data_IF_406877462243
#
_entry.id   IF_406877462243
#
_cell.length_a   1.000
_cell.length_b   1.000
_cell.length_c   1.000
_cell.angle_alpha   90.00
_cell.angle_beta   90.00
_cell.angle_gamma   90.00
#
_symmetry.space_group_name_H-M   'P 1'
#
loop_
_entity.id
_entity.type
_entity.pdbx_description
1 polymer ?
#
# COMPACT_ATOMS: atom_id res chain seq x y z
N UNK A 1 15.01 -24.58 13.01
CA UNK A 1 14.26 -23.74 12.05
C UNK A 1 12.65 -23.36 12.50
N UNK A 2 12.15 -21.83 13.29
CA UNK A 2 10.86 -21.84 13.23
C UNK A 2 9.86 -22.06 12.51
N UNK A 3 8.67 -22.43 12.93
CA UNK A 3 7.44 -23.08 11.28
C UNK A 3 7.06 -21.49 10.99
N UNK A 4 7.17 -19.87 11.09
CA UNK A 4 6.92 -19.01 10.49
C UNK A 4 7.78 -18.87 9.52
N UNK A 5 9.33 -19.39 9.76
CA UNK A 5 10.07 -19.37 8.63
C UNK A 5 10.53 -20.27 7.73
N UNK A 6 9.76 -21.52 8.15
CA UNK A 6 9.38 -22.45 7.02
C UNK A 6 7.79 -21.68 5.96
N UNK A 7 6.74 -21.37 6.60
CA UNK A 7 5.94 -21.03 5.48
C UNK A 7 6.13 -20.03 4.72
N UNK A 8 7.00 -18.65 5.31
CA UNK A 8 7.90 -17.46 4.42
C UNK A 8 8.27 -18.34 3.73
N UNK A 9 9.60 -19.15 3.43
CA UNK A 9 10.22 -19.82 2.23
C UNK A 9 9.12 -20.49 1.42
N UNK A 10 8.20 -21.32 1.43
CA UNK A 10 7.58 -21.51 0.78
C UNK A 10 6.87 -20.93 -0.07
N UNK A 11 6.02 -19.78 0.49
CA UNK A 11 5.59 -18.96 0.13
C UNK A 11 6.39 -18.34 -1.26
N UNK A 12 7.61 -18.22 -0.81
CA UNK A 12 8.73 -17.75 -1.77
C UNK A 12 8.79 -18.56 -3.14
N UNK A 13 8.91 -19.84 -2.52
CA UNK A 13 9.18 -20.74 -3.72
C UNK A 13 9.16 -20.60 -4.95
N UNK A 14 7.92 -20.26 -5.33
CA UNK A 14 7.92 -19.60 -6.59
C UNK A 14 8.37 -18.63 -7.39
N UNK A 15 9.15 -17.59 -6.42
CA UNK A 15 9.90 -16.79 -7.15
C UNK A 15 11.35 -17.23 -6.95
N UNK A 16 11.70 -18.17 -6.34
CA UNK A 16 13.29 -18.52 -6.51
C UNK A 16 12.84 -19.38 -7.44
N UNK A 17 12.20 -20.26 -7.90
CA UNK A 17 11.66 -21.47 -9.09
C UNK A 17 11.85 -20.18 -10.56
N UNK A 18 11.80 -19.10 -10.25
CA UNK A 18 11.45 -17.72 -11.62
C UNK A 18 12.88 -18.14 -11.60
N UNK A 19 14.00 -17.90 -10.46
CA UNK A 19 14.99 -17.06 -10.29
C UNK A 19 16.05 -17.86 -11.51
N UNK A 20 15.48 -19.37 -11.65
CA UNK A 20 16.54 -20.44 -12.15
C UNK A 20 16.00 -20.94 -13.36
N UNK A 21 15.32 -19.99 -13.47
CA UNK A 21 14.80 -20.58 -15.08
C UNK A 21 15.48 -18.98 -16.21
N UNK A 22 15.73 -17.82 -15.35
CA UNK A 22 15.76 -16.34 -16.59
C UNK A 22 17.07 -15.53 -15.91
N UNK A 23 16.45 -14.67 -14.42
CA UNK A 23 17.51 -14.12 -13.97
C UNK A 23 17.29 -14.35 -12.39
N UNK A 24 18.19 -14.08 -11.59
CA UNK A 24 17.64 -14.63 -9.80
C UNK A 24 17.19 -12.93 -9.40
N UNK A 25 15.56 -13.50 -9.06
CA UNK A 25 15.29 -12.25 -8.30
C UNK A 25 15.52 -12.38 -6.72
N UNK A 26 16.17 -11.16 -6.87
CA UNK A 26 16.91 -10.45 -5.35
C UNK A 26 15.58 -10.64 -4.20
N UNK A 27 15.19 -11.14 -3.63
CA UNK A 27 14.43 -11.61 -2.20
C UNK A 27 14.86 -10.69 -1.35
N UNK A 28 15.97 -10.33 -0.73
CA UNK A 28 16.60 -10.01 0.49
C UNK A 28 16.28 -8.30 -0.13
N UNK A 29 16.73 -7.87 -1.48
CA UNK A 29 16.78 -6.48 -1.33
C UNK A 29 14.47 -6.12 -1.72
N UNK A 30 14.08 -7.51 -2.35
CA UNK A 30 12.53 -6.93 -2.27
C UNK A 30 12.12 -6.61 -0.97
N UNK A 31 12.27 -7.79 -0.07
CA UNK A 31 11.71 -7.59 1.47
C UNK A 31 12.03 -6.57 1.83
N UNK A 32 13.33 -5.62 1.41
CA UNK A 32 13.72 -4.05 2.33
C UNK A 32 13.23 -3.71 1.59
N UNK A 33 12.28 -2.90 0.46
CA UNK A 33 11.63 -2.19 -0.21
C UNK A 33 10.32 -2.13 0.55
N UNK A 34 10.57 -0.25 1.16
CA UNK A 34 9.27 0.32 1.58
C UNK A 34 8.81 0.75 0.38
N UNK A 35 6.76 0.13 0.65
CA UNK A 35 5.79 0.53 -0.41
C UNK A 35 4.95 1.47 0.57
N UNK A 36 5.11 2.30 0.11
CA UNK A 36 3.66 3.41 0.29
C UNK A 36 2.49 3.41 -0.42
N UNK A 37 1.66 2.93 -0.12
CA UNK A 37 0.44 2.66 -0.88
C UNK A 37 -0.60 3.88 -0.58
N UNK A 38 -0.88 4.79 -1.13
CA UNK A 38 -1.97 5.95 -1.25
C UNK A 38 -3.95 5.86 -1.86
N UNK A 39 -3.92 5.02 -0.75
CA UNK A 39 -5.40 4.31 -1.06
C UNK A 39 -5.22 2.94 -0.98
N UNK A 40 -6.64 2.38 -0.29
CA UNK A 40 -7.08 1.32 0.02
C UNK A 40 -8.28 0.88 -0.52
N UNK A 41 -8.81 1.39 -2.21
CA UNK A 41 -9.38 1.18 -2.36
C UNK A 41 -9.12 -0.11 -3.21
N UNK A 42 -10.03 -0.72 -4.73
CA UNK A 42 -9.72 -1.80 -5.59
C UNK A 42 -8.37 -1.89 -5.76
N UNK A 43 -7.66 -0.60 -6.41
CA UNK A 43 -6.20 -0.89 -6.62
C UNK A 43 -5.34 -1.23 -5.83
N UNK A 44 -5.90 -0.44 -4.42
CA UNK A 44 -4.86 -0.24 -3.48
C UNK A 44 -4.83 -2.46 -2.32
N UNK A 45 -6.20 -2.82 -2.84
CA UNK A 45 -6.54 -4.18 -2.53
C UNK A 45 -5.57 -5.18 -3.12
N UNK A 46 -5.78 -4.57 -4.14
CA UNK A 46 -4.83 -5.79 -5.69
C UNK A 46 -3.34 -5.29 -5.83
N UNK A 47 -2.92 -4.19 -5.09
CA UNK A 47 -1.44 -3.78 -5.70
C UNK A 47 -0.72 -4.19 -4.48
N UNK A 48 -1.76 -4.71 -3.07
CA UNK A 48 -1.27 -5.02 -2.33
C UNK A 48 -0.64 -6.40 -2.12
N UNK A 49 -1.62 -6.99 -2.77
CA UNK A 49 -1.44 -8.59 -2.80
C UNK A 49 -0.27 -8.97 -3.90
N UNK A 50 -0.21 -8.15 -4.88
CA UNK A 50 0.57 -8.32 -5.52
C UNK A 50 2.00 -7.99 -5.23
N UNK A 51 2.23 -7.38 -4.48
CA UNK A 51 3.31 -6.51 -3.95
C UNK A 51 4.40 -7.71 -2.69
N UNK A 52 3.18 -8.29 -1.96
CA UNK A 52 3.58 -9.12 -1.66
C UNK A 52 3.72 -10.55 -2.01
N UNK A 53 3.12 -10.66 -2.80
CA UNK A 53 3.32 -12.19 -3.76
C UNK A 53 4.74 -11.88 -4.61
N UNK A 54 4.76 -10.56 -4.95
CA UNK A 54 6.45 -10.25 -5.23
C UNK A 54 7.55 -10.23 -4.49
N UNK A 55 7.38 -11.13 -3.00
CA UNK A 55 8.08 -10.83 -2.16
C UNK A 55 8.79 -9.35 -1.21
N UNK A 56 7.80 -8.33 -1.46
CA UNK A 56 7.71 -7.26 -0.68
C UNK A 56 6.98 -7.95 0.80
N UNK A 57 7.65 -6.97 1.52
CA UNK A 57 7.22 -7.09 3.06
C UNK A 57 6.91 -5.61 3.90
N UNK A 58 7.32 -4.46 3.56
CA UNK A 58 6.76 -3.49 4.16
C UNK A 58 6.08 -2.41 3.47
N UNK A 59 4.77 -2.43 4.04
CA UNK A 59 4.14 -1.89 3.33
C UNK A 59 3.18 -0.97 4.70
N UNK A 60 3.09 0.44 3.58
CA UNK A 60 2.18 1.65 4.69
C UNK A 60 0.74 1.95 3.37
N UNK A 61 -0.12 1.77 4.40
CA UNK A 61 -1.34 2.18 3.61
C UNK A 61 -2.11 3.14 4.25
N UNK A 62 -2.03 4.41 3.79
CA UNK A 62 -2.91 5.47 3.69
C UNK A 62 -4.03 5.46 3.26
N UNK A 63 -5.48 5.69 3.75
CA UNK A 63 -6.69 6.03 3.15
C UNK A 63 -7.71 6.68 4.58
N UNK A 64 -8.67 7.58 4.32
CA UNK A 64 -9.29 7.94 4.39
C UNK A 64 -10.45 7.49 4.86
N UNK A 65 -11.06 6.68 4.10
CA UNK A 65 -12.70 5.65 4.20
C UNK A 65 -12.69 4.96 4.86
N UNK A 66 -14.08 4.71 5.19
CA UNK A 66 -14.37 3.20 5.74
C UNK A 66 -15.07 2.58 4.82
N UNK A 67 -15.20 1.37 4.79
CA UNK A 67 -15.30 -0.14 3.96
C UNK A 67 -16.94 0.43 4.01
N UNK A 68 -17.46 0.33 3.03
CA UNK A 68 -18.88 -0.16 2.54
C UNK A 68 -19.52 -1.19 2.10
N UNK A 69 -20.78 -1.58 2.02
CA UNK A 69 -20.79 -2.59 1.34
C UNK A 69 -20.91 -2.80 -0.10
N UNK A 70 -21.04 -1.41 -1.09
CA UNK A 70 -20.20 -1.52 -2.30
C UNK A 70 -19.27 -2.22 -2.17
N UNK A 71 -17.72 -1.58 -1.36
CA UNK A 71 -16.66 -1.97 -1.50
C UNK A 71 -16.55 -3.89 -1.30
N UNK A 72 -17.08 -4.21 -0.85
CA UNK A 72 -16.75 -5.78 0.09
C UNK A 72 -16.98 -6.58 -1.55
N UNK A 73 -17.99 -5.86 -2.61
CA UNK A 73 -18.29 -6.32 -4.12
C UNK A 73 -16.73 -6.27 -4.62
N UNK A 74 -16.09 -5.30 -4.54
CA UNK A 74 -15.33 -4.58 -5.80
C UNK A 74 -13.85 -4.79 -5.17
N UNK A 75 -13.69 -5.01 -4.37
CA UNK A 75 -12.22 -4.60 -3.57
C UNK A 75 -11.87 -6.09 -2.58
N UNK A 76 -11.05 -7.09 -3.33
CA UNK A 76 -10.66 -7.85 -2.84
C UNK A 76 -10.19 -8.75 -1.48
N UNK A 77 -9.90 -7.73 -0.61
CA UNK A 77 -9.57 -7.72 0.89
C UNK A 77 -10.74 -8.01 1.96
N UNK A 78 -11.96 -7.25 1.19
CA UNK A 78 -12.95 -6.96 2.43
C UNK A 78 -14.10 -7.83 2.14
N UNK A 79 -14.13 -8.33 3.60
CA UNK A 79 -15.55 -9.42 4.05
C UNK A 79 -16.39 -7.71 4.76
N UNK A 80 -17.60 -8.75 4.48
CA UNK A 80 -18.95 -8.32 5.33
C UNK A 80 -19.06 -7.57 6.53
N UNK A 81 -17.71 -8.45 6.86
CA UNK A 81 -17.54 -8.15 9.00
C UNK A 81 -17.01 -6.77 8.97
N UNK A 82 -15.99 -6.38 7.80
CA UNK A 82 -15.25 -5.29 8.11
C UNK A 82 -15.95 -4.20 7.58
N UNK A 83 -17.48 -3.96 7.29
CA UNK A 83 -18.07 -2.69 6.95
C UNK A 83 -18.37 -1.73 8.16
N UNK A 84 -17.70 -0.89 7.64
CA UNK A 84 -17.74 0.42 9.04
C UNK A 84 -15.90 0.74 9.46
N UNK A 85 -14.97 0.09 9.35
CA UNK A 85 -14.21 -0.59 9.64
C UNK A 85 -13.16 0.65 9.00
N UNK A 86 -12.01 1.38 9.35
CA UNK A 86 -11.52 2.66 8.34
C UNK A 86 -10.54 1.46 7.50
N UNK A 87 -10.93 1.82 6.17
CA UNK A 87 -9.80 0.94 4.99
C UNK A 87 -8.22 1.29 5.55
N UNK A 88 -8.08 1.62 5.77
CA UNK A 88 -6.66 1.84 5.86
C UNK A 88 -6.07 0.38 7.35
N UNK A 89 -7.12 0.33 8.19
CA UNK A 89 -6.96 -0.79 9.01
C UNK A 89 -7.29 -2.01 9.37
N UNK A 90 -8.26 -1.67 8.21
CA UNK A 90 -9.51 -2.81 7.58
C UNK A 90 -8.43 -3.89 6.79
N UNK A 91 -7.71 -3.60 6.08
CA UNK A 91 -6.71 -3.96 5.44
C UNK A 91 -5.63 -5.00 5.66
N UNK A 92 -5.49 -4.80 7.03
CA UNK A 92 -4.47 -4.94 7.58
C UNK A 92 -4.50 -6.96 7.98
N UNK A 93 -5.57 -7.24 8.69
CA UNK A 93 -5.44 -8.53 8.69
C UNK A 93 -5.42 -9.17 7.84
N UNK A 94 -6.12 -9.07 6.69
CA UNK A 94 -6.19 -10.09 5.43
C UNK A 94 -5.34 -10.36 5.13
N UNK A 95 -4.15 -9.09 4.85
CA UNK A 95 -2.96 -9.49 4.58
C UNK A 95 -1.91 -10.28 5.01
N UNK A 96 -1.62 -10.09 6.39
CA UNK A 96 -1.21 -10.82 7.45
C UNK A 96 -1.56 -12.16 7.47
N UNK A 97 -3.15 -12.46 7.32
CA UNK A 97 -3.42 -13.97 7.51
C UNK A 97 -2.94 -14.42 5.82
N UNK A 98 -2.85 -13.65 5.23
CA UNK A 98 -2.35 -14.98 3.54
C UNK A 98 -0.57 -14.64 3.78
N UNK A 99 -0.29 -13.61 4.37
CA UNK A 99 1.62 -13.85 4.73
C UNK A 99 2.38 -12.96 6.00
N UNK A 100 1.55 -14.21 7.07
CA UNK A 100 2.45 -13.74 8.61
C UNK A 100 2.90 -12.51 8.53
N UNK A 101 4.53 -12.65 7.33
CA UNK A 101 5.38 -12.38 7.00
C UNK A 101 5.45 -10.52 7.33
N UNK A 102 4.08 -10.24 6.31
CA UNK A 102 4.13 -8.76 6.41
C UNK A 102 3.82 -7.78 7.07
N UNK A 103 5.05 -6.78 6.76
CA UNK A 103 4.86 -5.56 8.00
C UNK A 103 3.95 -4.39 7.31
N UNK A 104 3.03 -4.20 8.09
CA UNK A 104 1.81 -3.05 7.78
C UNK A 104 1.34 -2.50 8.52
N UNK A 105 2.05 -1.21 7.95
CA UNK A 105 1.48 0.08 8.80
C UNK A 105 0.40 0.63 8.29
N UNK A 106 -0.66 0.92 9.06
CA UNK A 106 -2.35 1.61 8.65
C UNK A 106 -2.15 3.05 8.78
N UNK A 107 -2.32 4.15 8.24
CA UNK A 107 -2.58 5.34 8.91
C UNK A 107 -4.18 5.78 8.19
N UNK A 108 -4.83 5.94 8.63
CA UNK A 108 -6.32 6.90 8.55
C UNK A 108 -5.78 8.14 8.81
N UNK A 109 -5.77 8.53 7.36
CA UNK A 109 -6.06 10.24 7.07
C UNK A 109 -6.45 10.35 5.43
N UNK A 110 -7.26 11.80 5.41
CA UNK A 110 -7.28 12.49 4.25
C UNK A 110 -6.15 12.69 3.63
N UNK A 111 -5.88 12.47 2.19
CA UNK A 111 -4.53 12.83 1.10
C UNK A 111 -5.14 14.01 1.19
N UNK A 112 -4.48 14.89 1.58
CA UNK A 112 -4.49 16.90 1.57
C UNK A 112 -4.25 17.19 -0.56
N UNK A 113 -6.10 17.38 -0.74
CA UNK A 113 -6.24 17.93 -2.16
C UNK A 113 -6.90 19.21 -2.12
N UNK A 114 -6.05 19.62 -3.48
CA UNK A 114 -7.23 21.30 -3.67
C UNK A 114 -8.25 20.95 -3.66
N UNK A 115 -9.00 22.60 -3.74
CA UNK A 115 -10.31 22.12 -3.34
C UNK A 115 -10.73 22.04 -2.25
N UNK A 116 -10.94 21.04 -1.78
CA UNK A 116 -11.01 20.79 -0.45
C UNK A 116 -10.85 21.78 1.00
N UNK A 117 -12.15 22.03 1.28
CA UNK A 117 -12.30 22.69 2.67
C UNK A 117 -11.16 22.58 3.52
N UNK A 118 -10.50 23.75 3.93
CA UNK A 118 -9.26 23.46 4.80
C UNK A 118 -9.68 23.15 6.13
N UNK A 119 -9.54 22.09 6.74
CA UNK A 119 -9.67 21.56 7.85
C UNK A 119 -8.21 22.40 8.86
N UNK A 120 -8.35 22.43 10.20
CA UNK A 120 -7.32 23.04 11.30
C UNK A 120 -6.51 21.74 11.32
N UNK A 121 -6.08 20.09 10.91
CA UNK A 121 -5.20 19.58 10.61
C UNK A 121 -4.54 19.75 9.13
N UNK A 122 -4.95 20.32 8.27
CA UNK A 122 -4.66 20.22 6.70
C UNK A 122 -2.71 20.37 7.08
N UNK A 123 -2.30 21.30 7.69
CA UNK A 123 -0.76 20.89 7.75
C UNK A 123 -0.64 20.27 8.27
N UNK A 124 -0.78 19.81 9.32
CA UNK A 124 -0.37 18.42 10.14
C UNK A 124 -0.40 17.50 9.25
N UNK A 125 -1.40 17.31 8.20
CA UNK A 125 -1.52 16.16 7.48
C UNK A 125 -0.44 15.89 6.42
N UNK A 126 -0.33 17.13 5.77
CA UNK A 126 0.52 17.80 4.66
C UNK A 126 2.08 17.54 5.25
N UNK A 127 2.82 17.96 6.51
CA UNK A 127 3.77 17.65 7.17
C UNK A 127 3.84 15.90 7.50
N UNK A 128 2.81 15.38 7.78
CA UNK A 128 3.24 13.71 7.73
C UNK A 128 3.05 12.89 6.17
N UNK A 129 2.20 13.54 5.42
CA UNK A 129 2.73 13.04 4.33
C UNK A 129 3.75 13.06 3.41
N UNK A 130 4.77 14.21 3.80
CA UNK A 130 6.23 14.31 3.38
C UNK A 130 6.79 13.33 3.71
N UNK A 131 6.54 13.43 5.75
CA UNK A 131 7.66 12.63 6.20
C UNK A 131 7.51 11.38 5.55
N UNK A 132 6.13 10.45 5.40
CA UNK A 132 5.90 9.26 4.57
C UNK A 132 6.48 9.28 3.30
N UNK A 133 6.76 9.69 2.31
CA UNK A 133 6.99 9.79 1.03
C UNK A 133 8.43 10.25 1.28
N UNK A 134 8.99 10.76 2.22
CA UNK A 134 10.58 10.44 2.44
C UNK A 134 11.10 9.41 2.91
N UNK A 135 9.98 8.84 3.87
CA UNK A 135 10.75 7.37 4.21
C UNK A 135 10.68 6.46 3.96
N UNK A 136 9.92 6.21 2.22
CA UNK A 136 9.52 5.29 1.29
C UNK A 136 10.16 4.81 0.31
N UNK A 137 10.46 3.92 -0.26
CA UNK A 137 11.56 3.81 -1.20
C UNK A 137 10.82 4.07 -2.76
N UNK A 138 9.10 3.56 -2.71
CA UNK A 138 8.14 3.67 -3.40
C UNK A 138 7.38 4.24 -3.19
N UNK A 139 6.29 4.73 -4.09
CA UNK A 139 5.16 5.62 -3.99
C UNK A 139 3.73 5.17 -4.52
N UNK A 140 2.68 4.58 -4.76
CA UNK A 140 1.64 3.90 -5.10
C UNK A 140 0.96 5.35 -5.08
N UNK A 141 0.28 5.96 -6.19
CA UNK A 141 -0.72 6.72 -6.15
C UNK A 141 -2.04 6.16 -6.69
N UNK A 142 -2.26 5.64 -5.74
CA UNK A 142 -3.71 4.45 -5.78
C UNK A 142 -5.16 5.39 -5.77
N UNK A 143 -5.48 6.53 -5.16
CA UNK A 143 -6.33 7.31 -5.10
C UNK A 143 -7.55 6.95 -6.44
N UNK A 144 -8.50 7.58 -6.27
CA UNK A 144 -9.71 7.68 -7.17
C UNK A 144 -9.71 9.15 -8.43
N UNK A 145 -9.71 10.35 -7.71
CA UNK A 145 -9.42 11.59 -7.82
C UNK A 145 -8.34 12.09 -8.42
N UNK A 146 -8.35 12.99 -9.26
CA UNK A 146 -7.16 13.69 -9.85
C UNK A 146 -6.11 14.64 -8.43
N UNK A 147 -7.00 15.60 -8.11
CA UNK A 147 -7.07 16.08 -7.08
C UNK A 147 -6.13 15.90 -5.78
N UNK A 148 -6.34 14.77 -5.49
CA UNK A 148 -6.07 13.90 -4.51
C UNK A 148 -4.31 13.17 -4.93
N UNK A 149 -4.10 13.19 -6.03
CA UNK A 149 -2.92 12.85 -6.85
C UNK A 149 -2.09 14.08 -7.17
N UNK A 150 -2.09 15.25 -6.84
CA UNK A 150 -1.54 16.22 -7.22
C UNK A 150 -0.75 16.18 -6.13
N UNK A 151 -0.90 16.50 -4.83
CA UNK A 151 0.38 16.82 -3.72
C UNK A 151 1.32 15.94 -3.65
N UNK A 152 1.10 14.77 -3.43
CA UNK A 152 1.89 13.14 -3.40
C UNK A 152 2.67 12.96 -4.58
N UNK A 153 1.93 13.58 -6.14
CA UNK A 153 2.89 13.50 -7.30
C UNK A 153 4.95 14.89 -7.08
N UNK A 154 3.68 15.85 -6.60
CA UNK A 154 4.65 16.77 -6.16
C UNK A 154 5.47 16.66 -4.97
N UNK A 155 5.53 16.12 -4.11
CA UNK A 155 6.48 15.84 -2.90
C UNK A 155 7.57 14.16 -3.52
N UNK A 156 6.70 13.12 -4.33
CA UNK A 156 7.39 12.56 -4.83
C UNK A 156 8.67 12.72 -5.80
N UNK A 157 8.18 14.25 -6.92
CA UNK A 157 9.23 14.88 -7.40
C UNK A 157 10.00 15.79 -6.78
N UNK A 158 9.83 16.37 -5.69
CA UNK A 158 10.90 16.90 -4.77
C UNK A 158 11.61 15.70 -4.26
N UNK A 159 11.73 14.56 -3.64
CA UNK A 159 12.65 13.79 -2.60
C UNK A 159 13.13 12.43 -3.77
N UNK A 160 12.93 13.00 -5.04
CA UNK A 160 13.04 12.05 -6.76
C UNK A 160 12.64 10.79 -6.29
N UNK A 161 11.88 10.13 -5.65
CA UNK A 161 11.20 9.07 -5.69
C UNK A 161 10.44 8.55 -6.67
N UNK A 162 10.26 7.15 -6.86
CA UNK A 162 9.79 6.41 -8.11
C UNK A 162 8.42 6.70 -7.67
N UNK A 163 7.36 7.32 -8.54
CA UNK A 163 5.82 7.50 -8.25
C UNK A 163 5.20 6.34 -9.30
N UNK A 164 4.28 5.60 -9.02
CA UNK A 164 3.45 4.90 -10.19
C UNK A 164 2.27 4.99 -9.75
N UNK A 165 1.87 5.92 -11.20
CA UNK A 165 0.25 6.69 -11.47
C UNK A 165 -0.07 5.60 -12.58
N UNK A 166 -1.72 5.58 -12.49
CA UNK A 166 -2.67 5.58 -13.54
C UNK A 166 -2.51 6.53 -14.23
N UNK A 167 -1.98 6.68 -15.76
CA UNK A 167 -2.54 7.53 -16.55
C UNK A 167 -4.55 7.46 -16.81
N UNK A 168 -5.34 8.38 -16.62
CA UNK A 168 -6.52 8.00 -17.35
C UNK A 168 -6.72 9.16 -18.02
N UNK A 169 -7.10 8.96 -19.36
CA UNK A 169 -7.12 9.84 -20.75
C UNK A 169 -8.09 10.39 -20.92
#
# INVERSE_FOLDING_TARGET
MSPERRDEEQQLMHLKLMGWRHFPVDLKNLSGIRCLLLGAGTLGCEVSRLLMTWGVRKLTVVDGGHVSMPDVLKQSLYVDDDCGVPRATAIVPHLKERCPAVDVEAIQMEIPAPGNPVSPSVLDDCERLQTLVASSDVVFLLTDTWESRWFPTLLCANENKVNLRHIIH
#
